data_IF_558958463687
#
_entry.id   IF_558958463687
#
_cell.length_a   1.000
_cell.length_b   1.000
_cell.length_c   1.000
_cell.angle_alpha   90.00
_cell.angle_beta   90.00
_cell.angle_gamma   90.00
#
_symmetry.space_group_name_H-M   'P 1'
#
loop_
_entity.id
_entity.type
_entity.pdbx_description
1 polymer ?
#
# COMPACT_ATOMS: atom_id res chain seq x y z
N UNK A 1 -64.74 -8.54 35.98
CA UNK A 1 -65.96 -8.77 35.11
C UNK A 1 -65.16 -8.80 33.73
N UNK A 2 -65.22 -10.29 33.39
CA UNK A 2 -65.68 -10.79 32.25
C UNK A 2 -64.59 -10.25 30.95
N UNK A 3 -64.00 -10.64 30.33
CA UNK A 3 -64.16 -12.31 29.74
C UNK A 3 -63.74 -12.48 28.43
N UNK A 4 -62.59 -13.86 28.32
CA UNK A 4 -62.42 -14.61 27.71
C UNK A 4 -63.41 -14.30 26.15
N UNK A 5 -62.55 -14.89 24.84
CA UNK A 5 -62.44 -16.25 24.45
C UNK A 5 -61.08 -16.17 23.19
N UNK A 6 -60.60 -16.93 23.42
CA UNK A 6 -60.30 -18.25 22.67
C UNK A 6 -60.53 -18.36 21.39
N UNK A 7 -60.38 -19.35 20.57
CA UNK A 7 -60.65 -20.14 19.10
C UNK A 7 -59.51 -20.43 18.48
N UNK A 8 -58.76 -21.70 18.31
CA UNK A 8 -58.30 -22.54 17.53
C UNK A 8 -59.07 -22.90 16.29
N UNK A 9 -58.24 -23.42 15.28
CA UNK A 9 -58.27 -24.11 14.90
C UNK A 9 -57.67 -24.24 13.74
N UNK A 10 -56.46 -25.28 13.05
CA UNK A 10 -55.99 -26.30 12.97
C UNK A 10 -55.44 -26.54 11.46
N UNK A 11 -54.37 -27.03 11.09
CA UNK A 11 -54.18 -27.77 9.64
C UNK A 11 -54.92 -27.57 8.44
N UNK A 12 -53.94 -27.41 7.51
CA UNK A 12 -53.81 -28.74 6.27
C UNK A 12 -51.99 -29.01 5.75
N UNK A 13 -51.82 -30.06 5.65
CA UNK A 13 -50.69 -30.61 5.06
C UNK A 13 -50.71 -30.58 3.17
N UNK A 14 -49.78 -30.37 2.14
CA UNK A 14 -50.13 -31.23 1.14
C UNK A 14 -48.59 -31.20 0.83
N UNK A 15 -48.18 -32.22 0.81
CA UNK A 15 -46.64 -32.87 0.14
C UNK A 15 -46.83 -32.91 -1.04
N UNK A 16 -45.95 -32.52 -2.40
CA UNK A 16 -45.92 -32.99 -3.86
C UNK A 16 -44.10 -33.28 -3.86
N UNK A 17 -44.36 -34.41 -3.54
CA UNK A 17 -42.85 -35.47 -4.19
C UNK A 17 -43.10 -35.47 -6.03
N UNK A 18 -42.06 -34.62 -6.22
CA UNK A 18 -41.46 -34.92 -7.75
C UNK A 18 -40.44 -35.47 -7.89
N UNK A 19 -40.22 -36.96 -8.45
CA UNK A 19 -39.12 -37.66 -8.96
C UNK A 19 -38.68 -37.69 -10.18
N UNK A 20 -37.73 -37.19 -10.31
CA UNK A 20 -36.87 -38.07 -11.64
C UNK A 20 -35.51 -37.39 -11.78
N UNK A 21 -34.34 -38.39 -11.95
CA UNK A 21 -34.68 -39.98 -12.50
C UNK A 21 -32.70 -40.19 -13.18
N UNK A 22 -32.20 -40.52 -11.55
CA UNK A 22 -30.76 -40.54 -12.61
C UNK A 22 -30.77 -41.91 -13.68
N UNK A 23 -30.02 -41.98 -14.63
CA UNK A 23 -29.96 -42.36 -16.02
C UNK A 23 -28.28 -42.58 -15.51
N UNK A 24 -28.11 -43.83 -15.12
CA UNK A 24 -26.71 -44.47 -15.16
C UNK A 24 -26.46 -45.00 -16.63
N UNK A 25 -25.18 -44.80 -17.57
CA UNK A 25 -24.87 -45.70 -18.32
C UNK A 25 -23.65 -46.44 -18.13
N UNK A 26 -24.15 -47.56 -18.03
CA UNK A 26 -22.88 -48.53 -17.55
C UNK A 26 -22.66 -49.13 -18.79
N UNK A 27 -21.21 -48.95 -19.35
CA UNK A 27 -20.06 -49.98 -20.34
C UNK A 27 -19.44 -50.87 -20.06
N UNK A 28 -20.12 -51.99 -20.11
CA UNK A 28 -19.31 -53.23 -20.06
C UNK A 28 -17.40 -53.73 -20.43
N UNK A 29 -16.59 -53.93 -19.72
CA UNK A 29 -15.39 -54.10 -19.71
C UNK A 29 -15.39 -55.80 -20.65
N UNK A 30 -14.66 -55.52 -21.57
CA UNK A 30 -14.19 -56.79 -22.49
C UNK A 30 -12.83 -57.24 -22.36
N UNK A 31 -12.58 -57.85 -21.84
CA UNK A 31 -10.97 -58.76 -21.92
C UNK A 31 -10.88 -59.54 -22.98
N UNK A 32 -9.44 -59.21 -23.47
CA UNK A 32 -8.71 -59.58 -24.38
C UNK A 32 -7.18 -59.91 -23.84
N UNK A 33 -6.39 -60.76 -23.18
CA UNK A 33 -5.08 -61.19 -23.54
C UNK A 33 -4.59 -61.51 -24.63
N UNK A 34 -3.62 -60.53 -24.65
CA UNK A 34 -2.24 -60.99 -25.94
C UNK A 34 -1.26 -60.53 -25.31
N UNK A 35 -0.28 -61.49 -25.52
CA UNK A 35 1.12 -61.83 -24.72
C UNK A 35 2.72 -60.77 -25.11
N UNK A 36 3.38 -60.10 -24.21
CA UNK A 36 4.45 -60.07 -24.17
C UNK A 36 5.07 -59.56 -25.13
N UNK A 37 6.24 -58.60 -24.59
CA UNK A 37 7.51 -57.79 -25.50
C UNK A 37 7.68 -56.94 -26.68
N UNK A 38 7.54 -55.85 -26.21
CA UNK A 38 8.67 -54.70 -26.90
C UNK A 38 9.21 -53.50 -26.33
N UNK A 39 9.59 -53.29 -25.32
CA UNK A 39 10.57 -52.65 -24.72
C UNK A 39 11.00 -51.18 -26.07
N UNK A 40 9.78 -49.76 -26.18
CA UNK A 40 10.20 -49.38 -26.78
C UNK A 40 9.95 -47.61 -25.79
N UNK A 41 10.42 -47.08 -25.17
CA UNK A 41 11.23 -45.67 -24.16
C UNK A 41 10.59 -44.53 -25.22
N UNK A 42 9.55 -44.38 -25.46
CA UNK A 42 8.65 -43.25 -25.91
C UNK A 42 8.84 -42.15 -24.91
N UNK A 43 10.10 -41.42 -25.30
CA UNK A 43 10.84 -40.01 -24.78
C UNK A 43 9.44 -39.02 -25.18
N UNK A 44 7.99 -38.70 -24.92
CA UNK A 44 7.34 -37.52 -25.40
C UNK A 44 8.20 -36.25 -25.17
N UNK A 45 8.72 -35.56 -25.59
CA UNK A 45 9.18 -34.25 -25.88
C UNK A 45 8.01 -33.70 -25.50
N UNK A 46 7.79 -33.23 -25.04
CA UNK A 46 6.29 -31.93 -24.87
C UNK A 46 7.43 -30.91 -25.22
N UNK A 47 7.34 -30.56 -26.64
CA UNK A 47 7.44 -29.24 -27.28
C UNK A 47 6.64 -27.79 -26.26
N UNK A 48 7.25 -27.70 -25.59
CA UNK A 48 6.45 -26.28 -24.89
C UNK A 48 6.65 -25.50 -25.81
N UNK A 49 5.28 -25.32 -26.43
CA UNK A 49 4.89 -24.17 -27.28
C UNK A 49 5.43 -23.31 -26.36
N UNK A 50 5.81 -22.21 -27.15
CA UNK A 50 6.23 -20.59 -26.57
C UNK A 50 5.54 -19.69 -27.46
N UNK A 51 4.23 -19.17 -26.23
CA UNK A 51 3.30 -18.28 -26.33
C UNK A 51 4.65 -17.23 -26.72
N UNK A 52 3.78 -16.35 -27.92
CA UNK A 52 4.32 -15.64 -28.35
C UNK A 52 4.92 -14.04 -27.78
N UNK A 53 6.35 -13.82 -27.23
CA UNK A 53 6.71 -12.79 -26.94
C UNK A 53 5.95 -11.21 -27.08
N UNK A 54 5.26 -10.58 -26.74
CA UNK A 54 4.95 -8.91 -26.78
C UNK A 54 5.89 -8.48 -26.30
N UNK A 55 6.57 -7.26 -27.43
CA UNK A 55 7.53 -5.93 -26.93
C UNK A 55 6.63 -4.96 -27.15
N UNK A 56 6.56 -4.24 -25.86
CA UNK A 56 6.21 -2.67 -25.57
C UNK A 56 7.55 -1.97 -26.64
N UNK A 57 7.89 -1.17 -27.33
CA UNK A 57 8.67 -0.28 -27.37
C UNK A 57 8.24 1.09 -27.24
N UNK A 58 9.71 2.27 -27.01
CA UNK A 58 8.96 3.43 -26.85
C UNK A 58 10.58 4.51 -27.39
N UNK A 59 10.85 4.92 -28.04
CA UNK A 59 11.60 5.25 -28.77
C UNK A 59 11.51 7.12 -28.85
N UNK A 60 10.55 7.75 -27.56
CA UNK A 60 10.38 9.62 -27.38
C UNK A 60 10.01 9.84 -28.79
N UNK A 61 9.98 9.21 -29.80
CA UNK A 61 10.12 10.37 -31.16
C UNK A 61 8.74 11.25 -31.02
N UNK A 62 7.46 10.56 -30.64
CA UNK A 62 6.11 10.85 -30.92
C UNK A 62 4.99 11.10 -29.53
N UNK A 63 5.81 12.04 -29.04
CA UNK A 63 5.50 12.90 -28.29
C UNK A 63 3.83 14.07 -27.84
N UNK A 64 2.98 13.61 -27.72
CA UNK A 64 1.39 14.24 -27.86
C UNK A 64 1.56 16.07 -26.97
N UNK A 65 2.72 16.24 -26.53
CA UNK A 65 3.16 17.57 -26.33
C UNK A 65 4.67 17.50 -25.81
N UNK A 66 5.02 18.59 -25.86
CA UNK A 66 6.49 18.99 -25.85
C UNK A 66 6.76 19.45 -24.52
N UNK A 67 7.05 19.07 -23.46
CA UNK A 67 7.49 19.05 -21.79
C UNK A 67 9.62 19.67 -22.41
N UNK A 68 9.48 20.96 -22.33
CA UNK A 68 10.44 21.53 -22.73
C UNK A 68 10.91 21.95 -20.87
N UNK A 69 10.39 22.10 -20.09
CA UNK A 69 10.93 22.12 -18.55
C UNK A 69 10.73 21.10 -17.60
N UNK A 70 11.80 20.96 -16.32
CA UNK A 70 12.13 20.18 -15.56
C UNK A 70 10.56 19.98 -14.73
N UNK A 71 9.54 20.87 -14.88
CA UNK A 71 9.01 20.69 -13.46
C UNK A 71 7.86 19.36 -13.77
N UNK A 72 7.75 18.89 -12.80
CA UNK A 72 7.00 17.41 -12.79
C UNK A 72 5.68 17.40 -13.95
N UNK A 73 5.13 17.05 -14.96
CA UNK A 73 4.41 16.46 -15.44
C UNK A 73 4.00 15.54 -16.59
N UNK A 74 3.11 14.74 -17.00
CA UNK A 74 2.59 13.97 -17.18
C UNK A 74 2.93 14.11 -18.68
N UNK A 75 3.60 12.98 -19.71
CA UNK A 75 3.00 13.46 -21.09
C UNK A 75 2.76 12.11 -21.58
N UNK A 76 1.99 11.97 -22.83
CA UNK A 76 1.86 10.43 -23.76
C UNK A 76 2.77 10.43 -24.45
N UNK A 77 3.05 9.43 -24.95
CA UNK A 77 4.08 8.53 -25.52
C UNK A 77 3.51 7.48 -26.76
N UNK A 78 4.04 6.86 -27.44
CA UNK A 78 3.63 5.88 -28.13
C UNK A 78 3.41 4.58 -27.32
N UNK A 79 4.17 4.14 -25.93
CA UNK A 79 3.29 3.18 -25.46
C UNK A 79 2.81 3.57 -24.52
N UNK A 80 2.49 5.12 -23.92
CA UNK A 80 0.92 4.67 -23.05
C UNK A 80 1.79 6.75 -22.58
N UNK A 81 1.28 6.68 -21.37
CA UNK A 81 1.26 7.94 -20.32
C UNK A 81 2.12 7.80 -19.66
N UNK A 82 3.46 9.08 -19.65
CA UNK A 82 4.28 8.88 -18.14
C UNK A 82 4.70 10.46 -17.30
N UNK A 83 4.84 10.07 -16.59
CA UNK A 83 5.20 11.05 -15.49
C UNK A 83 6.46 11.60 -15.78
N UNK A 84 7.01 12.96 -16.00
CA UNK A 84 8.44 13.42 -16.02
C UNK A 84 8.56 14.15 -14.63
N UNK A 85 9.41 13.91 -13.83
CA UNK A 85 10.04 14.65 -12.79
C UNK A 85 11.17 15.41 -13.02
N UNK A 86 11.47 16.39 -12.39
CA UNK A 86 12.95 16.83 -12.94
C UNK A 86 13.89 15.93 -14.26
N UNK A 87 12.76 15.93 -14.99
CA UNK A 87 13.07 15.39 -16.39
C UNK A 87 12.15 16.27 -17.68
N UNK A 88 12.55 15.92 -19.05
CA UNK A 88 12.03 16.64 -20.07
C UNK A 88 12.45 15.96 -21.30
N UNK A 89 11.20 16.01 -22.19
CA UNK A 89 11.81 15.84 -23.62
C UNK A 89 12.84 16.32 -24.63
N UNK A 90 13.99 15.93 -24.49
CA UNK A 90 15.38 16.20 -25.05
C UNK A 90 15.29 16.55 -26.73
N UNK A 91 15.63 17.63 -26.66
CA UNK A 91 15.82 17.77 -28.39
C UNK A 91 17.39 18.54 -28.85
N UNK A 92 18.14 19.25 -27.85
CA UNK A 92 19.65 19.38 -28.19
C UNK A 92 20.50 18.41 -28.98
N UNK A 93 21.65 19.54 -29.93
CA UNK A 93 22.41 18.33 -29.83
C UNK A 93 23.38 17.90 -29.15
N UNK A 94 23.04 18.16 -28.00
CA UNK A 94 24.54 17.54 -26.67
C UNK A 94 23.73 16.43 -25.85
N UNK A 95 22.11 16.16 -26.87
CA UNK A 95 21.79 15.36 -25.70
C UNK A 95 21.69 13.45 -26.38
N UNK A 96 22.68 12.35 -25.43
CA UNK A 96 22.89 11.48 -25.83
C UNK A 96 21.29 10.85 -26.56
N UNK A 97 20.46 10.73 -27.74
CA UNK A 97 19.87 10.09 -28.62
C UNK A 97 19.92 9.53 -29.51
N UNK A 98 19.23 8.41 -30.30
CA UNK A 98 19.25 8.03 -31.24
C UNK A 98 18.18 8.58 -31.84
N UNK A 99 17.77 9.28 -32.90
CA UNK A 99 16.78 9.87 -33.72
C UNK A 99 16.52 11.57 -33.11
N UNK A 100 15.76 11.98 -32.93
CA UNK A 100 15.38 13.36 -32.79
C UNK A 100 15.05 13.71 -31.12
N UNK A 101 14.55 13.05 -30.25
CA UNK A 101 14.26 13.30 -29.13
C UNK A 101 14.83 11.93 -27.68
N UNK A 102 14.92 12.13 -27.08
CA UNK A 102 15.53 11.10 -25.67
C UNK A 102 14.38 11.81 -24.54
N UNK A 103 14.73 11.20 -23.34
CA UNK A 103 14.50 11.87 -22.15
C UNK A 103 15.48 12.22 -21.64
N UNK A 104 15.55 13.66 -21.50
CA UNK A 104 16.73 14.41 -20.53
C UNK A 104 16.33 14.13 -18.81
N UNK A 105 17.31 13.62 -18.02
CA UNK A 105 16.65 13.35 -16.47
C UNK A 105 17.90 14.02 -15.09
N UNK A 106 18.02 14.67 -14.54
CA UNK A 106 19.01 15.65 -14.02
C UNK A 106 18.43 15.68 -12.67
N UNK A 107 19.53 16.54 -11.45
CA UNK A 107 18.97 15.83 -9.73
C UNK A 107 18.56 14.46 -9.74
N UNK A 108 17.76 14.34 -8.71
CA UNK A 108 17.25 13.15 -8.11
C UNK A 108 15.52 12.89 -8.83
N UNK A 109 15.91 12.87 -10.47
CA UNK A 109 14.95 13.23 -11.14
C UNK A 109 14.76 11.81 -11.34
N UNK A 110 12.88 11.39 -12.08
CA UNK A 110 12.48 10.42 -12.94
C UNK A 110 11.66 10.57 -14.11
N UNK A 111 11.34 9.23 -14.44
CA UNK A 111 9.97 8.91 -15.34
C UNK A 111 9.57 7.70 -15.12
N UNK A 112 8.16 7.72 -14.89
CA UNK A 112 7.58 6.73 -14.27
C UNK A 112 6.18 6.61 -15.09
N UNK A 113 5.90 5.06 -15.77
CA UNK A 113 4.78 4.59 -16.33
C UNK A 113 3.44 4.96 -15.29
N UNK A 114 2.84 5.52 -16.56
CA UNK A 114 0.83 5.53 -15.79
C UNK A 114 0.12 4.25 -16.43
N UNK A 115 0.98 3.74 -16.69
CA UNK A 115 0.32 2.35 -17.60
C UNK A 115 0.53 0.69 -16.96
N UNK A 116 0.17 -0.28 -17.02
CA UNK A 116 0.46 -1.60 -16.55
C UNK A 116 1.13 -2.11 -17.80
N UNK A 117 2.51 -3.28 -17.68
CA UNK A 117 2.83 -3.64 -18.98
C UNK A 117 2.37 -5.08 -18.40
N UNK A 118 1.61 -6.00 -18.78
CA UNK A 118 1.48 -7.37 -18.58
C UNK A 118 2.78 -8.43 -18.80
N UNK A 119 2.72 -9.04 -17.79
CA UNK A 119 4.29 -9.70 -17.09
C UNK A 119 4.89 -9.45 -17.85
N UNK A 120 6.45 -8.77 -16.86
CA UNK A 120 7.41 -8.24 -17.67
C UNK A 120 8.91 -9.16 -17.58
N UNK A 121 9.85 -9.91 -18.48
CA UNK A 121 10.30 -10.10 -18.39
C UNK A 121 11.97 -10.18 -18.19
N UNK A 122 11.95 -9.14 -19.21
CA UNK A 122 12.95 -8.24 -19.47
C UNK A 122 12.77 -6.83 -19.59
N UNK A 123 13.60 -5.77 -19.44
CA UNK A 123 13.84 -4.48 -19.77
C UNK A 123 15.29 -4.04 -20.36
N UNK A 124 15.45 -3.17 -21.77
CA UNK A 124 16.72 -3.16 -21.95
C UNK A 124 16.33 -1.67 -22.56
N UNK A 125 16.55 -0.70 -22.76
CA UNK A 125 16.92 0.67 -22.90
C UNK A 125 18.59 1.36 -22.99
N UNK A 126 18.79 2.75 -23.93
CA UNK A 126 20.01 3.32 -23.96
C UNK A 126 19.93 4.41 -23.27
N UNK A 127 21.13 4.65 -23.35
CA UNK A 127 21.31 5.54 -21.76
C UNK A 127 22.76 6.40 -22.21
N UNK A 128 23.31 7.87 -21.80
CA UNK A 128 24.36 8.33 -22.05
C UNK A 128 23.94 9.36 -21.08
N UNK A 129 25.23 10.42 -21.30
CA UNK A 129 25.51 11.52 -20.16
C UNK A 129 25.53 12.49 -21.43
N UNK A 130 24.40 14.00 -20.48
CA UNK A 130 24.31 14.91 -21.64
C UNK A 130 25.56 15.78 -21.82
N UNK A 131 26.14 15.66 -22.88
CA UNK A 131 27.33 16.35 -23.38
C UNK A 131 28.40 16.12 -22.62
N UNK A 132 29.32 16.88 -21.98
CA UNK A 132 30.20 16.89 -21.17
C UNK A 132 30.13 16.61 -19.69
N UNK A 133 28.75 16.40 -19.04
CA UNK A 133 28.57 15.97 -18.16
C UNK A 133 29.07 14.91 -17.68
N UNK A 134 29.45 15.27 -16.00
CA UNK A 134 30.48 14.39 -15.44
C UNK A 134 29.07 12.90 -14.95
N UNK A 135 30.34 12.12 -14.60
CA UNK A 135 29.28 10.58 -14.22
C UNK A 135 28.61 11.21 -13.01
N UNK A 136 26.82 9.91 -13.84
CA UNK A 136 25.87 9.94 -12.66
C UNK A 136 25.70 8.33 -12.42
N UNK A 137 24.55 8.36 -11.62
CA UNK A 137 23.65 6.63 -11.69
C UNK A 137 22.26 6.46 -11.61
N UNK A 138 21.74 5.96 -11.81
CA UNK A 138 20.39 5.60 -12.26
C UNK A 138 20.14 4.29 -12.05
N UNK A 139 18.90 3.72 -11.57
CA UNK A 139 18.16 2.64 -11.28
C UNK A 139 16.64 2.78 -11.80
N UNK A 140 16.95 1.03 -12.54
CA UNK A 140 15.55 0.69 -13.07
C UNK A 140 15.06 0.08 -11.47
N UNK A 141 13.55 0.80 -11.64
CA UNK A 141 12.76 0.10 -10.47
C UNK A 141 11.17 -0.43 -11.15
N UNK A 142 10.57 -1.28 -10.73
CA UNK A 142 9.40 -1.63 -10.79
C UNK A 142 8.47 -1.98 -9.90
N UNK A 143 7.23 -2.01 -10.40
CA UNK A 143 5.98 -1.68 -9.50
C UNK A 143 4.78 -2.89 -9.76
N UNK A 144 4.62 -3.80 -9.40
CA UNK A 144 3.78 -4.99 -9.09
C UNK A 144 1.61 -4.54 -8.69
N UNK A 145 1.94 -3.04 -8.81
CA UNK A 145 0.74 -2.46 -7.39
C UNK A 145 0.44 -1.10 -7.98
N UNK A 146 0.93 -1.13 -9.25
CA UNK A 146 0.10 0.23 -9.85
C UNK A 146 0.89 1.42 -9.80
N UNK A 147 2.33 1.33 -9.26
CA UNK A 147 3.18 2.71 -9.00
C UNK A 147 3.08 2.90 -7.42
N UNK A 148 2.33 2.16 -6.83
CA UNK A 148 2.32 2.52 -5.53
C UNK A 148 3.59 2.23 -4.70
N UNK A 149 4.25 0.65 -4.76
CA UNK A 149 5.21 0.36 -4.07
C UNK A 149 6.63 -0.22 -5.59
N UNK A 150 7.53 0.47 -5.56
CA UNK A 150 8.63 -0.16 -6.70
C UNK A 150 9.93 -0.90 -5.37
N UNK A 151 9.89 -1.70 -6.78
CA UNK A 151 11.47 -2.67 -5.92
C UNK A 151 12.75 -2.16 -7.39
N UNK A 152 13.69 -1.67 -6.78
CA UNK A 152 14.86 -2.15 -7.48
C UNK A 152 15.24 -3.37 -8.76
N UNK A 153 15.48 -3.06 -9.48
CA UNK A 153 15.37 -4.17 -10.87
C UNK A 153 16.74 -4.39 -11.14
N UNK A 154 17.46 -5.01 -10.68
CA UNK A 154 19.12 -5.23 -11.14
C UNK A 154 20.12 -4.24 -10.26
N UNK A 155 21.21 -3.90 -11.15
CA UNK A 155 22.22 -2.81 -10.09
C UNK A 155 21.88 -1.65 -11.01
N UNK A 156 22.69 -0.80 -9.98
CA UNK A 156 22.87 0.13 -10.57
C UNK A 156 23.76 0.73 -11.81
N UNK A 157 23.53 1.49 -12.48
CA UNK A 157 24.25 1.83 -13.44
C UNK A 157 24.65 3.12 -12.99
N UNK A 158 26.12 3.14 -14.11
CA UNK A 158 26.79 4.36 -13.84
C UNK A 158 27.07 5.24 -15.46
N UNK A 159 26.61 6.13 -15.19
CA UNK A 159 26.67 6.47 -16.80
C UNK A 159 28.07 7.46 -16.68
N UNK A 160 29.02 7.13 -17.76
CA UNK A 160 29.90 8.08 -18.06
C UNK A 160 30.18 8.37 -19.47
N UNK A 161 30.12 9.56 -20.10
CA UNK A 161 30.42 9.66 -21.41
C UNK A 161 28.99 9.73 -22.36
N UNK A 162 29.43 10.50 -23.78
CA UNK A 162 27.81 11.15 -24.16
C UNK A 162 27.46 9.80 -25.08
N UNK A 163 28.15 8.95 -25.51
CA UNK A 163 28.32 7.96 -26.51
C UNK A 163 26.88 7.06 -25.72
N UNK A 164 25.60 6.51 -26.73
CA UNK A 164 24.83 5.60 -26.30
C UNK A 164 25.19 4.41 -25.73
N UNK A 165 24.84 3.88 -24.67
CA UNK A 165 25.36 2.51 -23.94
C UNK A 165 23.96 1.77 -23.71
N UNK A 166 24.03 0.26 -23.89
CA UNK A 166 22.87 -0.35 -23.82
C UNK A 166 22.62 -1.23 -22.44
N UNK A 167 21.72 -0.56 -21.57
CA UNK A 167 21.11 -1.41 -20.18
C UNK A 167 20.21 -2.60 -20.73
N UNK A 168 20.48 -3.85 -19.83
CA UNK A 168 19.36 -4.86 -20.04
C UNK A 168 19.42 -5.85 -18.67
N UNK A 169 18.07 -5.39 -18.13
CA UNK A 169 17.54 -5.62 -16.97
C UNK A 169 16.93 -7.10 -17.03
N UNK A 170 16.88 -8.41 -16.41
CA UNK A 170 16.01 -9.10 -16.01
C UNK A 170 14.89 -8.94 -14.85
N UNK A 171 13.85 -9.16 -15.32
CA UNK A 171 12.50 -8.90 -14.30
C UNK A 171 11.77 -9.54 -13.71
N UNK A 172 11.82 -10.67 -14.76
CA UNK A 172 10.59 -12.21 -14.50
C UNK A 172 9.55 -11.76 -13.45
N UNK A 173 8.98 -10.47 -13.65
CA UNK A 173 7.33 -10.48 -12.77
C UNK A 173 6.05 -11.10 -14.16
N UNK A 174 5.44 -11.20 -12.97
CA UNK A 174 4.34 -12.22 -13.59
C UNK A 174 2.97 -11.50 -13.75
N UNK A 175 2.87 -10.53 -12.87
CA UNK A 175 1.48 -9.77 -13.18
C UNK A 175 1.92 -8.59 -14.06
N UNK A 176 0.67 -7.84 -14.09
CA UNK A 176 0.70 -6.20 -14.09
C UNK A 176 2.01 -5.75 -13.87
N UNK A 177 3.00 -4.99 -14.78
CA UNK A 177 3.77 -4.04 -13.77
C UNK A 177 4.13 -2.74 -14.64
N UNK A 178 4.23 -1.63 -13.60
CA UNK A 178 4.73 -0.68 -14.11
C UNK A 178 6.53 -0.12 -13.92
N UNK A 179 6.80 0.22 -14.69
CA UNK A 179 8.09 0.70 -14.69
C UNK A 179 8.54 1.73 -13.92
N UNK A 180 9.67 2.79 -13.29
CA UNK A 180 10.21 3.75 -13.26
C UNK A 180 11.63 3.80 -13.18
N UNK A 181 12.31 4.42 -13.78
CA UNK A 181 13.62 5.29 -14.02
C UNK A 181 13.94 6.11 -13.15
N UNK A 182 14.75 5.96 -12.30
CA UNK A 182 15.54 7.18 -11.00
C UNK A 182 16.75 7.12 -11.34
N UNK A 183 17.26 8.58 -11.36
CA UNK A 183 18.20 9.07 -11.19
C UNK A 183 18.77 9.31 -9.98
N UNK A 184 19.69 8.81 -9.36
CA UNK A 184 20.43 8.29 -8.09
C UNK A 184 21.34 9.26 -7.97
N UNK A 185 22.30 9.79 -8.55
CA UNK A 185 23.30 10.72 -7.91
C UNK A 185 24.10 11.64 -9.43
N UNK A 186 25.10 12.09 -8.84
CA UNK A 186 25.56 13.18 -9.86
C UNK A 186 24.93 14.61 -9.80
N UNK A 187 23.98 15.02 -9.24
CA UNK A 187 23.17 16.36 -8.64
C UNK A 187 22.51 16.62 -10.27
N UNK A 188 23.56 18.06 -10.30
CA UNK A 188 22.69 18.79 -11.69
C UNK A 188 23.56 17.79 -13.21
N UNK A 189 24.96 17.05 -13.04
CA UNK A 189 24.63 16.06 -14.19
C UNK A 189 23.41 15.64 -14.78
N UNK A 190 23.63 15.42 -16.28
CA UNK A 190 22.20 15.27 -16.84
C UNK A 190 22.49 13.64 -17.04
N UNK A 191 21.48 12.36 -17.81
CA UNK A 191 21.45 11.50 -18.52
C UNK A 191 20.21 11.50 -18.99
N UNK A 192 20.94 10.84 -20.55
CA UNK A 192 19.71 10.76 -21.28
C UNK A 192 18.85 9.55 -21.85
N UNK A 193 17.74 9.21 -21.71
CA UNK A 193 17.14 7.54 -21.62
C UNK A 193 16.58 7.62 -22.83
N UNK A 194 16.82 6.84 -23.85
CA UNK A 194 16.22 6.38 -24.87
C UNK A 194 16.48 5.18 -25.20
N UNK A 195 15.57 4.85 -26.40
CA UNK A 195 15.18 3.33 -27.03
C UNK A 195 14.96 2.26 -25.95
N UNK A 196 13.91 2.88 -25.04
CA UNK A 196 12.80 1.33 -24.20
C UNK A 196 12.52 0.23 -24.81
N UNK A 197 12.77 -0.65 -24.67
CA UNK A 197 12.27 -2.35 -24.58
C UNK A 197 11.90 -3.10 -23.84
N UNK A 198 10.64 -3.14 -23.60
CA UNK A 198 10.19 -4.27 -22.67
C UNK A 198 9.23 -5.21 -23.22
N UNK A 199 10.28 -6.48 -22.73
CA UNK A 199 9.71 -7.94 -23.26
C UNK A 199 8.54 -8.30 -22.01
N UNK A 200 7.49 -8.97 -22.73
CA UNK A 200 6.21 -9.30 -21.38
C UNK A 200 6.61 -11.04 -22.49
N UNK A 201 5.86 -12.02 -20.96
CA UNK A 201 4.94 -12.91 -21.47
C UNK A 201 4.06 -13.26 -22.30
N UNK A 202 3.63 -12.43 -23.25
CA UNK A 202 2.21 -12.59 -23.49
C UNK A 202 1.42 -12.42 -23.13
N UNK A 203 1.06 -13.17 -21.79
CA UNK A 203 -0.30 -12.32 -20.87
C UNK A 203 -0.86 -11.20 -21.26
N UNK A 204 -1.66 -11.02 -22.12
CA UNK A 204 -2.42 -9.86 -22.59
C UNK A 204 -3.16 -9.09 -22.37
N UNK A 205 -2.79 -8.37 -20.89
CA UNK A 205 -3.09 -7.06 -20.76
C UNK A 205 -3.07 -5.98 -21.43
N UNK A 206 -4.46 -5.49 -22.49
CA UNK A 206 -5.02 -4.66 -23.23
C UNK A 206 -4.72 -3.47 -22.83
N UNK A 207 -3.74 -3.01 -24.14
CA UNK A 207 -3.93 -1.37 -24.04
C UNK A 207 -5.45 -1.34 -24.50
N UNK A 208 -6.03 -0.45 -23.19
CA UNK A 208 -7.72 0.04 -23.25
C UNK A 208 -7.08 1.53 -23.26
N UNK A 209 -7.87 2.15 -24.38
CA UNK A 209 -8.14 3.34 -24.17
C UNK A 209 -9.44 3.85 -23.13
N UNK A 210 -8.73 5.25 -22.37
CA UNK A 210 -9.70 5.07 -20.99
C UNK A 210 -11.01 5.40 -22.11
N UNK A 211 -12.42 4.33 -21.56
CA UNK A 211 -13.73 5.05 -21.13
C UNK A 211 -14.25 5.03 -20.07
N UNK A 212 -14.52 5.92 -19.73
CA UNK A 212 -15.52 6.73 -18.65
C UNK A 212 -16.64 6.09 -18.66
N UNK A 213 -16.85 4.98 -17.94
CA UNK A 213 -18.19 4.12 -17.41
C UNK A 213 -17.78 3.29 -15.84
N UNK A 214 -18.94 3.58 -14.57
CA UNK A 214 -19.44 2.80 -13.76
C UNK A 214 -18.22 2.32 -12.95
N UNK A 215 -18.32 2.46 -11.92
CA UNK A 215 -17.46 1.40 -10.48
C UNK A 215 -17.80 0.04 -10.27
N UNK A 216 -16.48 -0.45 -10.70
CA UNK A 216 -16.61 -2.10 -10.44
C UNK A 216 -15.66 -2.04 -8.94
N UNK A 217 -16.05 -3.63 -8.59
CA UNK A 217 -15.22 -3.65 -7.39
C UNK A 217 -13.71 -3.55 -7.67
N UNK A 218 -12.90 -2.61 -7.08
CA UNK A 218 -11.16 -2.81 -7.39
C UNK A 218 -11.16 -3.95 -6.31
N UNK A 219 -10.79 -4.84 -6.33
CA UNK A 219 -9.75 -5.45 -5.69
C UNK A 219 -8.15 -5.19 -5.29
N UNK A 220 -7.85 -4.00 -4.44
CA UNK A 220 -6.71 -3.46 -4.24
C UNK A 220 -6.18 -3.94 -3.80
N UNK A 221 -4.26 -3.69 -5.15
CA UNK A 221 -3.56 -4.13 -4.48
C UNK A 221 -3.16 -3.90 -3.11
N UNK A 222 -2.82 -4.81 -2.57
CA UNK A 222 -2.89 -4.32 -1.01
C UNK A 222 -0.82 -3.71 -0.62
N UNK A 223 -0.89 -2.56 -0.80
CA UNK A 223 1.09 -1.89 -0.40
C UNK A 223 0.86 -1.96 0.45
N UNK A 224 2.80 -2.35 1.19
CA UNK A 224 3.28 -2.88 2.53
C UNK A 224 2.49 -2.09 3.38
N UNK A 225 1.83 -1.52 3.35
CA UNK A 225 1.24 -0.25 4.53
C UNK A 225 -0.40 -0.87 4.54
N UNK A 226 -0.72 -1.49 4.12
CA UNK A 226 -2.43 -1.91 3.94
C UNK A 226 -1.76 -3.38 3.93
N UNK A 227 -0.86 -3.88 4.58
CA UNK A 227 -1.24 -5.71 4.09
C UNK A 227 -1.68 -6.38 4.31
N UNK A 228 -2.30 -6.39 5.65
CA UNK A 228 -3.32 -6.78 6.50
C UNK A 228 -4.90 -6.67 6.06
N UNK A 229 -5.11 -5.68 4.99
CA UNK A 229 -6.26 -5.23 4.95
C UNK A 229 -6.90 -3.67 4.75
N UNK A 230 -7.81 -3.44 4.53
CA UNK A 230 -8.22 -2.38 4.05
C UNK A 230 -9.81 -2.74 5.52
N UNK A 231 -9.37 -2.24 6.99
CA UNK A 231 -10.38 -2.09 7.45
C UNK A 231 -11.77 -1.70 7.72
N UNK A 232 -12.28 -0.89 7.21
CA UNK A 232 -13.29 -0.31 6.66
C UNK A 232 -13.86 -0.67 5.27
N UNK A 233 -12.84 -0.91 4.58
CA UNK A 233 -13.71 -0.73 3.35
C UNK A 233 -13.45 1.15 2.36
N UNK A 234 -12.25 1.95 2.65
CA UNK A 234 -12.26 2.99 2.83
C UNK A 234 -11.92 3.18 1.52
N UNK A 235 -12.10 4.07 0.96
CA UNK A 235 -12.03 4.18 -0.92
C UNK A 235 -11.63 5.70 -0.92
N UNK A 236 -11.17 6.26 -2.21
CA UNK A 236 -10.59 7.34 -2.43
C UNK A 236 -11.50 8.25 -3.31
N UNK A 237 -12.75 7.97 -3.00
CA UNK A 237 -14.02 8.31 -3.83
C UNK A 237 -14.14 9.58 -3.08
N UNK A 238 -14.77 10.57 -3.27
CA UNK A 238 -14.99 11.81 -2.26
C UNK A 238 -16.16 11.84 -1.81
N UNK A 239 -17.11 11.40 -2.01
CA UNK A 239 -18.34 11.11 -1.74
C UNK A 239 -18.47 10.22 -0.47
N UNK A 240 -17.18 9.32 -0.19
CA UNK A 240 -16.57 8.51 1.04
C UNK A 240 -16.84 9.40 2.17
N UNK A 241 -16.58 10.10 2.34
CA UNK A 241 -16.44 11.98 2.92
C UNK A 241 -16.13 11.12 4.36
N UNK A 242 -16.76 10.80 5.21
CA UNK A 242 -16.28 9.91 6.59
C UNK A 242 -15.38 8.41 6.94
N UNK A 243 -15.03 8.07 5.63
CA UNK A 243 -14.49 6.52 5.05
C UNK A 243 -13.29 6.99 3.69
N UNK A 244 -13.05 8.24 4.24
CA UNK A 244 -11.60 8.30 2.42
C UNK A 244 -10.76 7.93 2.53
N UNK A 245 -9.92 7.15 1.66
CA UNK A 245 -8.64 6.58 1.86
C UNK A 245 -7.35 7.62 1.41
N UNK A 246 -6.84 7.73 2.28
CA UNK A 246 -5.37 8.74 1.49
C UNK A 246 -3.94 7.84 1.66
N UNK A 247 -3.36 7.84 0.53
CA UNK A 247 -1.61 7.02 0.32
C UNK A 247 -0.92 7.97 0.65
N UNK A 248 -0.30 8.18 1.93
CA UNK A 248 0.64 9.06 2.27
C UNK A 248 2.17 8.24 1.94
N UNK A 249 2.36 7.41 1.19
CA UNK A 249 3.56 6.76 0.51
C UNK A 249 3.72 6.25 1.74
N UNK A 250 4.23 7.09 3.31
CA UNK A 250 4.76 6.22 4.54
C UNK A 250 4.00 5.43 5.42
N UNK A 251 2.69 5.67 5.20
CA UNK A 251 1.40 5.39 5.83
C UNK A 251 0.35 5.02 4.70
N UNK A 252 -1.06 4.69 5.57
CA UNK A 252 -2.29 4.87 4.82
C UNK A 252 -3.45 5.18 5.91
N UNK A 253 -4.23 5.95 5.21
CA UNK A 253 -5.28 6.10 6.73
C UNK A 253 -6.75 5.65 5.48
N UNK A 254 -7.72 5.81 6.92
CA UNK A 254 -8.73 6.25 6.46
C UNK A 254 -9.58 7.58 7.09
N UNK A 255 -9.34 8.57 6.59
CA UNK A 255 -10.19 9.99 7.26
C UNK A 255 -11.63 10.29 6.92
N UNK A 256 -11.95 10.76 8.26
CA UNK A 256 -12.88 11.46 8.84
C UNK A 256 -13.25 12.66 8.58
N UNK A 257 -14.28 13.22 7.30
CA UNK A 257 -13.90 14.86 7.59
C UNK A 257 -14.77 15.70 8.34
N UNK A 258 -16.23 14.23 9.05
CA UNK A 258 -17.13 15.34 10.32
C UNK A 258 -16.62 14.95 11.07
N UNK A 259 -15.14 14.28 11.84
CA UNK A 259 -14.23 14.26 12.83
C UNK A 259 -13.14 15.48 12.81
N UNK A 260 -13.07 15.43 11.68
CA UNK A 260 -11.45 15.98 11.36
C UNK A 260 -10.18 14.99 12.06
N UNK A 261 -10.15 13.51 12.28
CA UNK A 261 -9.33 13.07 12.27
C UNK A 261 -9.61 11.82 11.62
N UNK A 262 -8.22 11.00 11.62
CA UNK A 262 -8.26 9.26 11.01
C UNK A 262 -9.23 8.76 11.71
N UNK A 263 -10.12 8.02 11.15
CA UNK A 263 -10.50 6.60 11.65
C UNK A 263 -9.91 5.65 12.20
N UNK A 264 -8.64 5.18 11.56
CA UNK A 264 -7.77 4.40 11.14
C UNK A 264 -6.24 4.95 10.62
N UNK A 265 -5.35 4.57 10.51
CA UNK A 265 -3.49 4.40 10.22
C UNK A 265 -3.26 3.27 10.27
N UNK A 266 -2.63 3.34 9.04
CA UNK A 266 -1.93 1.39 8.80
C UNK A 266 -0.36 1.93 8.23
N UNK A 267 0.69 1.41 8.96
CA UNK A 267 1.91 1.19 8.44
C UNK A 267 2.73 -0.04 8.42
N UNK A 268 3.24 -0.28 7.99
CA UNK A 268 4.78 -1.38 8.11
C UNK A 268 5.89 -0.62 8.65
N UNK A 269 6.89 -1.21 9.75
CA UNK A 269 8.04 -1.00 9.87
C UNK A 269 9.17 -2.08 10.01
N UNK A 270 10.08 -1.32 9.10
CA UNK A 270 11.38 -2.23 8.75
C UNK A 270 12.61 -1.81 9.31
N UNK A 271 13.62 -2.36 9.53
CA UNK A 271 15.01 -1.77 9.38
C UNK A 271 15.07 -0.48 8.76
N UNK A 272 14.59 -0.95 7.34
CA UNK A 272 14.89 0.51 6.09
C UNK A 272 14.30 1.56 6.82
N UNK A 273 12.95 1.30 7.44
CA UNK A 273 12.24 2.80 8.11
C UNK A 273 12.54 3.43 9.27
N UNK A 274 14.25 2.98 10.00
CA UNK A 274 14.67 3.45 10.78
C UNK A 274 16.36 4.03 10.76
N UNK A 275 16.33 5.14 10.95
CA UNK A 275 17.77 5.71 10.52
C UNK A 275 17.75 7.09 11.45
N UNK A 276 18.39 8.42 11.04
CA UNK A 276 19.00 8.83 12.06
C UNK A 276 18.52 10.43 11.85
N UNK A 277 17.58 10.63 11.06
CA UNK A 277 16.95 12.15 10.69
C UNK A 277 15.93 12.51 12.46
N UNK A 278 16.36 13.17 12.88
CA UNK A 278 16.07 14.22 13.94
C UNK A 278 14.57 14.08 13.30
N UNK A 279 13.51 14.39 14.50
CA UNK A 279 11.89 14.90 14.37
C UNK A 279 12.21 16.27 14.57
N UNK A 280 11.14 16.47 13.27
CA UNK A 280 11.18 17.77 12.18
C UNK A 280 10.03 18.47 13.03
N UNK A 281 8.93 18.18 13.57
CA UNK A 281 8.16 19.22 14.19
C UNK A 281 7.08 20.12 13.62
N UNK A 282 7.29 20.14 12.53
CA UNK A 282 7.17 20.56 11.38
C UNK A 282 5.10 20.66 10.98
N UNK A 283 4.56 20.62 12.41
CA UNK A 283 2.89 20.29 11.78
C UNK A 283 2.11 21.14 11.26
N UNK A 284 1.76 20.93 10.17
CA UNK A 284 1.08 21.38 8.67
C UNK A 284 -0.21 20.87 8.34
N UNK A 285 -1.16 21.44 7.69
CA UNK A 285 -2.11 21.12 7.03
C UNK A 285 -1.65 19.87 6.41
N UNK A 286 -2.63 19.19 5.83
CA UNK A 286 -2.79 18.17 4.53
C UNK A 286 -3.10 18.66 3.77
N UNK A 287 -2.60 19.21 2.28
CA UNK A 287 -3.17 19.89 1.18
C UNK A 287 -3.83 18.89 0.30
N UNK A 288 -3.45 17.35 0.60
CA UNK A 288 -3.86 16.68 -0.32
C UNK A 288 -5.58 16.26 -0.17
N UNK A 289 -6.38 16.65 1.14
CA UNK A 289 -7.51 16.75 1.77
C UNK A 289 -8.61 17.59 0.49
N UNK A 290 -9.85 16.97 0.19
CA UNK A 290 -10.43 17.76 -1.08
C UNK A 290 -11.43 18.87 -0.50
N UNK A 291 -10.83 19.88 -1.65
CA UNK A 291 -11.33 21.46 -1.19
C UNK A 291 -12.85 21.81 -0.52
N UNK A 292 -12.65 22.46 0.37
CA UNK A 292 -13.54 22.88 1.26
C UNK A 292 -13.39 21.77 2.38
N UNK A 293 -13.26 20.70 2.69
CA UNK A 293 -12.81 20.07 4.16
C UNK A 293 -12.03 21.27 4.84
N UNK A 294 -12.43 20.85 5.93
CA UNK A 294 -11.73 21.63 7.19
C UNK A 294 -10.29 20.84 7.56
N UNK A 295 -9.20 21.61 7.07
CA UNK A 295 -8.19 21.37 7.68
C UNK A 295 -7.52 21.43 8.52
N UNK A 296 -7.46 20.72 9.75
CA UNK A 296 -6.42 21.77 11.13
C UNK A 296 -5.12 21.78 10.47
N UNK A 297 -4.69 22.32 11.76
CA UNK A 297 -2.88 23.13 11.59
C UNK A 297 -2.40 23.29 12.93
N UNK A 298 -1.39 23.72 12.97
CA UNK A 298 -0.76 23.53 14.00
C UNK A 298 -1.20 24.13 15.52
N UNK A 299 -1.85 25.28 15.04
CA UNK A 299 -3.10 25.96 16.11
C UNK A 299 -4.16 25.80 16.75
N UNK A 300 -4.87 24.55 16.19
CA UNK A 300 -5.96 24.14 16.39
C UNK A 300 -5.80 22.81 17.56
N UNK A 301 -4.83 22.62 17.88
CA UNK A 301 -4.87 21.79 19.43
C UNK A 301 -4.50 23.14 20.46
N UNK A 302 -4.28 24.14 20.49
CA UNK A 302 -3.74 25.39 21.21
C UNK A 302 -4.88 25.42 22.20
N UNK A 303 -4.10 25.37 23.96
CA UNK A 303 -5.01 25.64 24.66
C UNK A 303 -6.15 24.77 25.00
N UNK A 304 -6.17 23.46 24.36
CA UNK A 304 -7.05 22.28 24.23
C UNK A 304 -6.81 21.57 25.53
N UNK A 305 -5.75 21.21 26.30
CA UNK A 305 -5.21 20.63 27.35
C UNK A 305 -4.96 18.96 26.90
N UNK A 306 -4.61 18.88 24.85
CA UNK A 306 -4.22 17.47 24.48
C UNK A 306 -3.28 17.65 23.81
N UNK A 307 -2.29 16.44 23.15
CA UNK A 307 -0.99 17.00 23.01
C UNK A 307 -1.53 16.33 21.55
N UNK A 308 -1.40 17.03 20.36
CA UNK A 308 -0.90 16.23 19.39
C UNK A 308 -0.69 15.12 19.03
N UNK A 309 -1.30 14.02 19.20
CA UNK A 309 -1.28 12.71 19.46
C UNK A 309 -0.93 12.01 17.77
N UNK A 310 -0.26 11.64 17.49
CA UNK A 310 0.20 11.15 16.48
C UNK A 310 -0.44 9.48 16.00
N UNK A 311 -0.68 9.08 15.16
CA UNK A 311 -1.36 7.92 14.54
C UNK A 311 -0.06 7.14 14.24
N UNK A 312 0.60 7.70 13.48
CA UNK A 312 1.88 6.78 12.78
C UNK A 312 3.45 7.90 13.03
N UNK A 313 3.70 7.18 14.39
CA UNK A 313 4.88 8.30 14.86
C UNK A 313 6.21 8.68 13.93
N UNK A 314 6.35 9.43 14.32
CA UNK A 314 7.59 10.15 13.45
C UNK A 314 8.77 9.17 13.83
N UNK A 315 9.24 8.78 15.23
CA UNK A 315 9.98 7.70 15.57
C UNK A 315 10.07 6.49 14.98
N UNK A 316 9.30 6.20 14.04
CA UNK A 316 9.06 5.27 13.08
C UNK A 316 9.21 5.28 11.42
N UNK A 317 9.81 6.73 11.54
CA UNK A 317 9.96 7.95 10.39
C UNK A 317 11.42 8.47 10.25
N UNK A 318 12.73 7.81 10.48
CA UNK A 318 13.52 8.25 10.71
C UNK A 318 14.68 8.09 9.59
N UNK A 319 13.97 7.45 8.48
CA UNK A 319 15.16 6.99 7.53
C UNK A 319 15.17 7.85 6.47
N UNK A 320 14.63 9.16 6.28
CA UNK A 320 14.47 10.75 5.51
C UNK A 320 14.13 11.45 6.26
N UNK A 321 14.28 12.87 5.51
CA UNK A 321 13.55 14.03 6.25
C UNK A 321 12.24 13.97 5.39
N UNK A 322 12.20 13.37 4.46
CA UNK A 322 10.12 13.63 4.10
C UNK A 322 9.18 12.10 4.73
N UNK A 323 9.88 10.95 4.78
CA UNK A 323 9.41 10.27 5.46
C UNK A 323 8.98 10.62 7.10
N UNK A 324 10.01 11.44 7.81
CA UNK A 324 9.71 12.28 9.17
C UNK A 324 8.84 13.19 8.94
N UNK A 325 8.83 13.98 7.86
CA UNK A 325 8.20 15.04 7.34
C UNK A 325 6.23 14.85 7.65
N UNK A 326 6.23 13.59 6.59
CA UNK A 326 4.83 13.40 6.06
C UNK A 326 4.23 12.89 7.65
N UNK A 327 4.81 12.50 9.03
CA UNK A 327 3.99 12.04 9.76
C UNK A 327 3.42 13.17 11.06
N UNK A 328 4.31 14.56 10.21
CA UNK A 328 3.60 15.96 10.97
C UNK A 328 2.68 16.73 9.93
N UNK A 329 1.58 15.78 9.26
CA UNK A 329 0.55 16.43 8.51
C UNK A 329 -0.74 15.95 9.76
N UNK A 330 -1.21 17.09 9.74
CA UNK A 330 -2.60 17.34 10.80
C UNK A 330 -3.58 16.09 10.70
N UNK A 331 -3.75 15.31 9.53
CA UNK A 331 -4.58 14.34 9.52
C UNK A 331 -3.84 13.19 9.84
N UNK A 332 -2.72 12.84 10.09
CA UNK A 332 -2.38 11.60 11.13
C UNK A 332 -2.29 12.27 12.57
N UNK A 333 -2.94 13.00 12.82
CA UNK A 333 -3.09 13.77 14.80
C UNK A 333 -4.44 13.46 15.13
N UNK A 334 -4.43 12.85 16.36
CA UNK A 334 -5.74 12.79 16.74
C UNK A 334 -5.57 14.10 18.65
N UNK A 335 -6.44 14.15 19.17
CA UNK A 335 -6.51 14.99 20.66
C UNK A 335 -6.55 14.03 21.31
N UNK A 336 -5.10 13.60 21.87
CA UNK A 336 -4.84 12.43 23.08
C UNK A 336 -4.37 13.17 23.80
N UNK A 337 -4.81 12.30 25.33
CA UNK A 337 -4.63 12.94 26.69
C UNK A 337 -3.18 12.84 26.87
N UNK A 338 -2.32 13.73 27.29
CA UNK A 338 -1.36 13.67 27.87
C UNK A 338 -0.32 12.64 28.00
N UNK A 339 -1.02 12.03 29.19
CA UNK A 339 0.16 11.07 29.59
C UNK A 339 -0.01 9.44 29.02
N UNK A 340 -1.29 9.61 28.23
CA UNK A 340 -1.77 8.75 27.18
C UNK A 340 -0.66 8.55 26.00
N UNK A 341 -0.39 9.57 25.61
CA UNK A 341 0.31 9.77 24.82
C UNK A 341 1.86 9.42 24.90
N UNK A 342 2.56 10.66 26.37
CA UNK A 342 3.59 10.57 26.37
C UNK A 342 4.33 9.49 27.39
N UNK A 343 3.81 8.75 27.72
CA UNK A 343 3.84 7.17 28.59
C UNK A 343 3.17 6.27 27.93
N UNK A 344 2.11 5.95 28.09
CA UNK A 344 1.43 4.66 27.60
C UNK A 344 1.71 4.67 26.21
N UNK A 345 1.34 4.94 25.04
CA UNK A 345 1.64 5.15 23.84
C UNK A 345 3.22 5.08 23.50
N UNK A 346 4.01 6.00 23.95
CA UNK A 346 5.49 6.09 23.75
C UNK A 346 5.85 4.45 24.10
N UNK A 347 5.62 3.53 25.15
CA UNK A 347 6.39 2.74 25.80
C UNK A 347 6.04 1.45 24.51
N UNK A 348 4.89 1.42 24.20
CA UNK A 348 4.43 0.37 23.09
C UNK A 348 5.14 0.64 21.89
N UNK A 349 5.26 2.30 21.56
CA UNK A 349 6.07 2.54 20.33
C UNK A 349 7.54 1.95 20.34
N UNK A 350 7.91 2.33 21.47
CA UNK A 350 9.38 1.81 22.21
C UNK A 350 9.95 0.49 21.61
N UNK A 351 8.88 -0.39 22.52
CA UNK A 351 7.99 -1.66 22.19
C UNK A 351 8.65 -1.84 20.71
N UNK A 352 7.81 -1.52 20.34
CA UNK A 352 7.81 -2.00 18.11
C UNK A 352 8.84 -1.68 17.87
N UNK A 353 9.73 -0.55 17.55
CA UNK A 353 11.27 -0.42 17.29
C UNK A 353 11.82 -0.91 18.19
N UNK A 354 11.93 -1.42 18.99
CA UNK A 354 12.86 -2.39 19.94
C UNK A 354 12.82 -3.89 19.31
N UNK A 355 11.52 -4.48 18.73
CA UNK A 355 11.64 -5.66 17.69
C UNK A 355 12.11 -5.29 16.73
N UNK A 356 11.96 -4.34 15.60
CA UNK A 356 12.94 -4.19 14.21
C UNK A 356 14.12 -3.80 14.54
N UNK A 357 14.53 -3.49 15.97
CA UNK A 357 15.85 -3.44 15.99
C UNK A 357 16.56 -5.13 16.18
N UNK A 358 15.82 -5.96 16.60
CA UNK A 358 16.12 -7.84 16.80
C UNK A 358 16.07 -8.39 15.57
N UNK A 359 15.85 -7.59 14.48
CA UNK A 359 15.69 -8.22 12.81
C UNK A 359 14.26 -8.93 13.25
N UNK A 360 12.93 -7.97 13.15
CA UNK A 360 12.34 -8.28 12.93
C UNK A 360 11.17 -7.03 11.82
N UNK A 361 10.21 -7.10 11.34
CA UNK A 361 9.18 -6.41 10.90
C UNK A 361 7.88 -5.99 11.75
N UNK A 362 6.81 -4.82 11.68
CA UNK A 362 6.46 -5.01 12.51
C UNK A 362 5.12 -4.34 11.75
N UNK A 363 3.67 -4.51 11.70
CA UNK A 363 2.92 -4.63 10.57
C UNK A 363 1.51 -3.33 11.92
N UNK A 364 1.39 -2.44 11.76
CA UNK A 364 0.79 -1.42 12.71
C UNK A 364 -0.35 -1.14 12.25
N UNK A 365 -1.69 -1.20 12.67
CA UNK A 365 -2.93 -0.63 12.06
C UNK A 365 -3.18 -0.06 13.47
N UNK A 366 -3.66 1.45 13.86
CA UNK A 366 -4.37 2.30 14.82
C UNK A 366 -5.47 2.99 14.54
N UNK A 367 -6.24 3.25 15.25
CA UNK A 367 -6.80 4.50 15.43
C UNK A 367 -7.54 4.79 16.28
N UNK A 368 -9.13 5.81 16.26
CA UNK A 368 -9.63 6.13 17.61
C UNK A 368 -11.01 5.71 17.41
N UNK A 369 -12.03 5.59 18.62
CA UNK A 369 -13.45 5.89 18.58
C UNK A 369 -14.02 6.53 19.44
N UNK A 370 -15.53 6.39 18.79
CA UNK A 370 -16.47 7.65 20.11
C UNK A 370 -15.78 8.86 20.49
N UNK A 371 -16.48 9.07 21.40
CA UNK A 371 -16.55 11.18 21.29
C UNK A 371 -16.24 11.50 23.06
N UNK A 372 -14.95 11.76 23.17
CA UNK A 372 -15.00 12.74 24.58
C UNK A 372 -13.79 12.11 24.95
N UNK A 373 -13.01 12.55 25.74
CA UNK A 373 -11.82 12.28 26.30
C UNK A 373 -11.57 13.49 27.35
N UNK A 374 -10.49 12.99 28.54
CA UNK A 374 -9.63 14.31 29.65
C UNK A 374 -8.57 14.28 29.78
N UNK A 375 -8.38 15.39 29.13
CA UNK A 375 -6.70 16.21 28.89
C UNK A 375 -6.44 16.90 30.10
N UNK A 376 -5.42 17.79 30.42
CA UNK A 376 -4.82 18.74 31.22
C UNK A 376 -6.17 19.72 31.81
N UNK A 377 -6.59 19.90 30.97
CA UNK A 377 -7.78 21.09 30.93
C UNK A 377 -9.23 20.39 31.57
N UNK A 378 -9.51 19.24 31.82
CA UNK A 378 -10.08 18.41 32.14
C UNK A 378 -11.34 17.78 30.60
N UNK A 379 -12.92 17.14 30.91
CA UNK A 379 -13.10 16.71 29.98
C UNK A 379 -13.86 17.25 28.60
N UNK A 380 -13.81 17.00 27.73
CA UNK A 380 -14.07 17.56 26.49
C UNK A 380 -14.61 16.73 25.64
N UNK A 381 -15.53 17.03 24.54
CA UNK A 381 -15.69 15.97 23.00
C UNK A 381 -15.13 16.55 22.08
N UNK A 382 -15.04 17.55 21.84
CA UNK A 382 -14.17 18.53 20.89
C UNK A 382 -13.49 19.43 21.00
N UNK A 383 -12.33 20.13 20.51
CA UNK A 383 -11.25 21.19 20.29
C UNK A 383 -11.58 21.74 19.07
N UNK A 384 -10.85 22.92 19.07
CA UNK A 384 -10.91 23.85 18.00
C UNK A 384 -12.03 24.40 17.58
N UNK A 385 -13.27 24.92 18.82
CA UNK A 385 -14.49 25.40 18.20
C UNK A 385 -15.48 24.47 17.90
N UNK A 386 -15.58 23.08 18.32
CA UNK A 386 -16.33 22.18 17.66
C UNK A 386 -16.15 21.46 16.77
N UNK A 387 -14.53 21.67 15.46
CA UNK A 387 -14.24 21.26 14.72
C UNK A 387 -13.97 19.70 14.67
N UNK A 388 -13.11 19.85 15.64
CA UNK A 388 -11.80 18.36 15.58
C UNK A 388 -12.45 17.20 16.83
N UNK A 389 -13.31 16.29 17.02
CA UNK A 389 -13.77 15.54 17.37
C UNK A 389 -12.41 14.68 18.42
N UNK A 390 -12.61 15.21 20.23
CA UNK A 390 -12.23 13.98 21.03
C UNK A 390 -12.19 13.07 21.39
N UNK A 391 -11.14 11.95 20.80
CA UNK A 391 -11.58 10.30 20.53
C UNK A 391 -12.18 10.15 22.06
N UNK A 392 -12.88 9.17 22.68
CA UNK A 392 -13.29 8.24 23.82
C UNK A 392 -12.21 7.39 23.78
N UNK A 393 -11.81 6.68 23.02
CA UNK A 393 -10.72 5.23 22.82
C UNK A 393 -10.12 5.57 22.11
N UNK A 394 -8.57 4.97 22.52
CA UNK A 394 -7.40 4.85 21.18
C UNK A 394 -7.24 3.38 21.24
N UNK A 395 -7.02 2.51 20.20
CA UNK A 395 -6.65 1.30 20.25
C UNK A 395 -5.60 1.48 18.72
N UNK A 396 -4.51 0.19 19.26
CA UNK A 396 -3.61 -0.42 18.36
C UNK A 396 -3.70 -1.51 17.80
N UNK A 397 -3.58 -2.54 16.79
CA UNK A 397 -3.20 -3.76 16.69
C UNK A 397 -2.14 -3.93 16.06
N UNK A 398 -1.02 -4.47 16.24
CA UNK A 398 0.26 -4.85 15.50
C UNK A 398 0.90 -6.16 15.50
N UNK A 399 1.26 -6.84 14.55
CA UNK A 399 1.51 -7.96 14.07
C UNK A 399 3.37 -7.55 13.93
N UNK A 400 4.14 -8.76 14.34
CA UNK A 400 5.01 -8.94 14.50
C UNK A 400 5.88 -10.31 13.79
N UNK A 401 6.90 -9.61 12.67
CA UNK A 401 7.54 -11.43 11.79
C UNK A 401 8.68 -10.99 12.23
N UNK A 402 9.71 -12.33 12.12
CA UNK A 402 11.09 -11.67 11.91
C UNK A 402 11.11 -11.49 10.58
N UNK A 403 11.98 -10.39 9.92
CA UNK A 403 12.19 -9.88 8.99
C UNK A 403 12.58 -10.43 7.44
N UNK A 404 11.89 -10.40 6.34
CA UNK A 404 11.71 -11.04 5.25
C UNK A 404 11.24 -10.84 3.94
N UNK A 405 10.27 -11.93 3.26
CA UNK A 405 9.29 -11.33 2.51
C UNK A 405 8.49 -12.39 2.08
N UNK A 406 7.26 -12.32 1.66
CA UNK A 406 5.66 -12.40 1.55
C UNK A 406 5.46 -12.77 3.04
N UNK A 407 5.01 -11.95 3.25
CA UNK A 407 5.22 -11.84 4.95
C UNK A 407 3.62 -12.22 4.80
N UNK A 408 2.45 -11.83 4.51
CA UNK A 408 1.08 -11.87 4.64
C UNK A 408 1.17 -13.62 4.26
N UNK A 409 2.71 -14.44 3.83
CA UNK A 409 1.89 -15.97 4.05
C UNK A 409 2.81 -16.53 4.93
N UNK A 410 3.46 -15.90 5.70
CA UNK A 410 4.36 -16.12 6.40
C UNK A 410 3.92 -15.96 8.11
N UNK A 411 2.56 -14.94 7.89
CA UNK A 411 1.16 -15.11 9.21
C UNK A 411 0.66 -16.50 9.07
N UNK A 412 0.90 -16.38 10.72
CA UNK A 412 0.32 -18.16 11.09
C UNK A 412 -0.03 -18.21 12.44
N UNK A 413 -1.28 -19.00 12.81
CA UNK A 413 -1.21 -18.87 14.17
C UNK A 413 -0.53 -18.40 15.42
N UNK A 414 0.44 -18.65 15.37
CA UNK A 414 2.24 -18.38 16.38
C UNK A 414 2.40 -16.86 16.19
N UNK A 415 2.19 -16.19 15.04
CA UNK A 415 2.41 -15.15 15.07
C UNK A 415 2.21 -14.01 15.89
N UNK A 416 2.94 -13.48 16.62
CA UNK A 416 3.06 -12.39 17.73
C UNK A 416 1.98 -11.70 17.12
N UNK A 417 0.68 -11.24 17.89
CA UNK A 417 0.15 -10.02 17.97
C UNK A 417 -0.39 -9.80 18.89
N UNK A 418 -0.63 -8.41 19.40
CA UNK A 418 -0.86 -7.62 20.07
C UNK A 418 -2.05 -6.55 19.67
N UNK A 419 -2.99 -6.16 20.80
CA UNK A 419 -4.17 -5.67 21.05
C UNK A 419 -4.25 -4.65 21.95
N UNK A 420 -4.44 -3.17 21.57
CA UNK A 420 -4.70 -2.73 22.89
C UNK A 420 -5.68 -2.00 22.98
N UNK A 421 -6.37 -1.34 23.79
CA UNK A 421 -7.67 0.23 23.56
C UNK A 421 -7.87 0.58 24.99
N UNK A 422 -7.14 1.55 24.60
CA UNK A 422 -7.10 2.60 25.93
C UNK A 422 -8.19 3.63 25.78
N UNK A 423 -8.40 3.86 27.34
CA UNK A 423 -9.16 5.28 27.45
C UNK A 423 -8.52 6.55 26.91
N UNK A 424 -9.23 7.46 26.77
CA UNK A 424 -8.25 8.85 26.28
C UNK A 424 -8.38 9.62 27.12
N UNK A 425 -7.70 9.13 28.81
CA UNK A 425 -7.73 10.19 30.09
C UNK A 425 -6.20 10.14 30.06
N UNK A 426 -5.86 11.37 31.14
CA UNK A 426 -4.80 12.14 31.54
C UNK A 426 -4.48 11.08 32.83
N UNK A 427 -5.45 9.97 33.58
CA UNK A 427 -5.50 9.36 34.84
C UNK A 427 -4.96 7.99 34.42
N UNK A 428 -4.00 7.83 33.40
CA UNK A 428 -3.85 6.54 32.62
C UNK A 428 -2.64 5.74 33.31
N UNK A 429 -2.22 4.46 33.21
CA UNK A 429 -1.34 3.98 33.83
C UNK A 429 -0.30 3.51 32.47
N UNK A 430 1.02 3.98 32.65
CA UNK A 430 1.85 3.85 31.72
C UNK A 430 1.92 2.21 30.99
N UNK A 431 1.65 1.62 31.69
CA UNK A 431 2.20 0.03 31.18
C UNK A 431 0.97 0.24 30.53
N UNK A 432 1.26 -0.10 29.07
CA UNK A 432 0.61 -0.36 27.73
C UNK A 432 -0.20 -2.12 28.20
N UNK A 433 0.54 -2.61 28.77
CA UNK A 433 0.06 -4.45 28.79
C UNK A 433 -1.45 -4.01 30.06
N UNK A 434 -1.67 -3.25 30.51
CA UNK A 434 -2.84 -3.21 31.61
C UNK A 434 -3.73 -3.03 30.36
N UNK A 435 -3.80 -2.40 29.24
CA UNK A 435 -4.89 -2.22 28.15
C UNK A 435 -5.17 -3.57 26.72
N UNK A 436 -4.03 -4.40 27.34
CA UNK A 436 -4.41 -5.40 25.77
C UNK A 436 -5.97 -5.95 26.17
N UNK A 437 -6.48 -6.23 24.89
CA UNK A 437 -7.75 -6.84 24.79
C UNK A 437 -7.54 -7.47 23.56
N UNK A 438 -8.46 -8.47 22.96
CA UNK A 438 -8.22 -8.98 21.67
C UNK A 438 -8.42 -7.81 20.69
N UNK A 439 -8.68 -8.52 19.01
CA UNK A 439 -8.76 -7.98 18.47
C UNK A 439 -10.20 -7.51 17.81
N UNK A 440 -11.06 -8.88 18.40
CA UNK A 440 -12.40 -9.02 18.15
C UNK A 440 -12.84 -7.80 19.12
N UNK A 441 -12.14 -7.48 20.17
CA UNK A 441 -13.16 -6.21 21.15
C UNK A 441 -13.02 -5.05 20.20
N UNK A 442 -12.00 -4.93 19.62
CA UNK A 442 -11.69 -3.70 18.61
C UNK A 442 -12.65 -3.71 17.70
N UNK A 443 -12.66 -4.73 16.80
CA UNK A 443 -13.75 -5.11 15.91
C UNK A 443 -15.36 -4.76 16.30
N UNK A 444 -15.51 -4.96 17.54
CA UNK A 444 -16.69 -5.23 17.95
C UNK A 444 -17.04 -3.74 18.50
N UNK A 445 -16.41 -2.71 19.36
CA UNK A 445 -16.15 -1.40 19.18
C UNK A 445 -16.36 -0.49 18.04
N UNK A 446 -15.45 -0.95 16.96
CA UNK A 446 -15.53 -0.20 15.82
C UNK A 446 -16.43 -0.50 14.74
N UNK A 447 -16.90 -1.61 14.70
CA UNK A 447 -17.23 -2.16 13.58
C UNK A 447 -16.53 -2.62 12.26
N UNK A 448 -15.43 -2.53 12.55
CA UNK A 448 -13.80 -2.69 11.20
C UNK A 448 -13.64 -4.38 11.41
N UNK A 449 -12.84 -4.74 10.18
CA UNK A 449 -12.45 -5.66 9.71
C UNK A 449 -10.71 -5.86 9.73
N UNK A 450 -10.07 -5.77 10.54
CA UNK A 450 -9.10 -5.23 10.68
C UNK A 450 -7.50 -5.98 10.39
N UNK A 451 -8.10 -7.68 9.89
CA UNK A 451 -7.29 -8.48 9.32
C UNK A 451 -7.52 -9.16 8.58
N UNK A 452 -8.42 -8.33 7.64
CA UNK A 452 -9.07 -8.86 6.49
C UNK A 452 -8.28 -9.52 4.99
N UNK A 453 -7.22 -9.05 5.36
CA UNK A 453 -6.73 -9.80 4.06
C UNK A 453 -6.19 -11.36 4.31
N UNK A 454 -6.07 -11.51 5.91
CA UNK A 454 -5.82 -13.06 5.93
C UNK A 454 -7.22 -13.78 5.50
N UNK A 455 -6.49 -15.41 5.45
CA UNK A 455 -7.60 -16.27 5.41
C UNK A 455 -8.78 -16.40 6.60
N UNK A 456 -9.76 -16.72 6.69
CA UNK A 456 -10.49 -16.24 7.45
C UNK A 456 -10.53 -17.40 8.76
N UNK A 457 -10.08 -18.70 8.50
CA UNK A 457 -9.45 -19.76 9.21
C UNK A 457 -8.30 -19.17 10.45
N UNK A 458 -7.54 -18.40 10.05
CA UNK A 458 -6.47 -17.80 10.05
C UNK A 458 -7.26 -16.25 11.72
N UNK A 459 -7.68 -15.29 10.36
CA UNK A 459 -8.50 -14.50 11.19
C UNK A 459 -9.31 -15.22 12.73
N UNK A 460 -10.25 -16.11 12.68
CA UNK A 460 -10.82 -16.50 13.59
C UNK A 460 -9.83 -16.88 15.31
N UNK A 461 -8.67 -17.27 14.46
CA UNK A 461 -7.48 -17.72 15.82
C UNK A 461 -6.53 -16.27 16.52
N UNK A 462 -6.36 -15.72 15.49
CA UNK A 462 -5.32 -14.38 15.86
C UNK A 462 -6.43 -13.31 16.37
N UNK A 463 -7.22 -12.87 15.98
CA UNK A 463 -8.37 -12.00 16.30
C UNK A 463 -8.83 -12.74 17.78
N UNK A 464 -9.47 -13.85 18.02
CA UNK A 464 -9.30 -14.33 19.60
C UNK A 464 -8.32 -13.93 20.59
N UNK A 465 -7.39 -13.49 20.06
CA UNK A 465 -5.98 -14.11 21.07
C UNK A 465 -5.74 -12.66 22.10
N UNK A 466 -5.73 -13.01 22.97
CA UNK A 466 -4.87 -11.85 23.64
C UNK A 466 -3.57 -11.94 24.29
N UNK A 467 -2.74 -10.99 24.17
CA UNK A 467 -1.13 -10.89 24.23
C UNK A 467 -0.85 -10.88 25.75
N UNK A 468 -0.10 -12.03 25.86
CA UNK A 468 0.07 -12.05 27.12
C UNK A 468 1.20 -11.45 28.00
N UNK A 469 2.65 -10.93 27.07
CA UNK A 469 3.82 -10.81 27.31
C UNK A 469 4.41 -12.25 26.96
N UNK A 470 5.64 -11.62 26.42
CA UNK A 470 6.54 -13.00 26.02
C UNK A 470 7.82 -12.42 26.41
N UNK A 471 8.96 -13.28 26.77
CA UNK A 471 10.00 -12.96 26.92
C UNK A 471 10.85 -11.99 25.80
#
# INVERSE_FOLDING_TARGET
>A
MKSRNLFQYLTLAASLIYHSGCQQIQQQSALTTVDSTVNTTITSVIKKESTPSVSITEDFEQATSVKTSYAAAAVTFSSGKWILEDALLAVSDADAKNGDHSIRIRNNGKISMQFDAGGITSVSLLYGAYGSDKSSSWQLWASEDEGNTYLQVGETIITEGHDLKKASFTVNMKHAVRLEIRKISGGKNRIDIDDLVIHTNGDTAVISPVKTAAAEKHNSSCTINMLLGNPSGATSDIASENNYLIDHTYYIESYNKSKAEPNWVSWHISAADLGSTDRLNNFRPDTHLPSGWYEADNTSYRGSGFDKGHNCPSGDRTSSTEANSSTFLMDNIIPQAPDNNQHTWEHLEGYCRGQVKRGNEVYVIMGSYGSGGTGRNGYVTTIDHGRINVPAHIWKVVIILPEGNNDLQRINENTVIIAINTPNDNNIEPNWMKYTCTVRDIEKATGYNLLSALPKALQEVMEAEKFKGGN
#
